data_IF_614821248721
#
_entry.id   IF_614821248721
#
_cell.length_a   1.000
_cell.length_b   1.000
_cell.length_c   1.000
_cell.angle_alpha   90.00
_cell.angle_beta   90.00
_cell.angle_gamma   90.00
#
_symmetry.space_group_name_H-M   'P 1'
#
loop_
_entity.id
_entity.type
_entity.pdbx_description
1 polymer ?
#
# COMPACT_ATOMS: atom_id res chain seq x y z
N UNK A 1 -28.87 -66.95 18.67
CA UNK A 1 -29.21 -65.97 18.00
C UNK A 1 -27.89 -65.59 16.91
N UNK A 2 -28.11 -65.79 15.47
CA UNK A 2 -26.43 -65.95 14.97
C UNK A 2 -26.32 -64.54 14.83
N UNK A 3 -25.49 -64.27 15.24
CA UNK A 3 -24.74 -62.46 14.55
C UNK A 3 -24.02 -62.67 12.98
N UNK A 4 -24.52 -61.74 12.14
CA UNK A 4 -24.33 -62.15 10.65
C UNK A 4 -22.85 -60.82 10.84
N UNK A 5 -22.17 -61.21 10.57
CA UNK A 5 -21.31 -60.03 9.98
C UNK A 5 -20.86 -59.74 8.38
N UNK A 6 -21.48 -58.88 7.87
CA UNK A 6 -21.11 -58.85 6.58
C UNK A 6 -20.12 -57.59 6.42
N UNK A 7 -19.14 -58.04 6.22
CA UNK A 7 -17.34 -57.35 5.21
C UNK A 7 -18.25 -56.84 3.93
N UNK A 8 -17.92 -55.63 4.38
CA UNK A 8 -17.95 -54.56 2.70
C UNK A 8 -16.52 -54.50 2.45
N UNK A 9 -16.12 -55.12 1.73
CA UNK A 9 -15.02 -54.85 1.07
C UNK A 9 -15.02 -53.98 0.05
N UNK A 10 -14.38 -52.29 0.12
CA UNK A 10 -14.90 -50.98 -0.54
C UNK A 10 -12.94 -51.43 -1.18
N UNK A 11 -13.20 -51.39 -2.62
CA UNK A 11 -12.06 -51.47 -3.64
C UNK A 11 -11.85 -50.01 -3.70
N UNK A 12 -10.98 -49.32 -3.84
CA UNK A 12 -10.55 -48.09 -3.97
C UNK A 12 -9.63 -48.15 -5.42
N UNK A 13 -10.38 -48.10 -6.32
CA UNK A 13 -9.46 -47.97 -7.64
C UNK A 13 -8.68 -46.38 -7.80
N UNK A 14 -7.55 -46.69 -7.54
CA UNK A 14 -6.93 -45.29 -7.67
C UNK A 14 -6.24 -45.09 -9.58
N UNK A 15 -6.82 -44.05 -9.88
CA UNK A 15 -6.64 -43.55 -11.42
C UNK A 15 -5.87 -42.49 -10.87
N UNK A 16 -4.70 -43.11 -11.82
CA UNK A 16 -3.51 -42.23 -11.61
C UNK A 16 -3.52 -41.40 -13.08
N UNK A 17 -4.01 -40.61 -12.66
CA UNK A 17 -3.71 -39.13 -13.85
C UNK A 17 -2.61 -38.76 -13.97
N UNK A 18 -1.94 -39.50 -15.45
CA UNK A 18 -0.31 -38.64 -15.86
C UNK A 18 -0.86 -37.53 -16.14
N UNK A 19 -1.06 -36.32 -15.69
CA UNK A 19 -0.80 -35.09 -16.80
C UNK A 19 1.12 -34.91 -16.90
N UNK A 20 1.08 -35.06 -18.00
CA UNK A 20 1.72 -34.56 -18.95
C UNK A 20 2.21 -33.65 -18.89
N UNK A 21 3.15 -32.65 -18.17
CA UNK A 21 3.16 -31.34 -18.64
C UNK A 21 4.30 -31.28 -19.97
N UNK A 22 3.63 -30.94 -21.16
CA UNK A 22 4.47 -30.44 -22.11
C UNK A 22 4.82 -29.28 -21.93
N UNK A 23 6.02 -29.23 -21.30
CA UNK A 23 7.07 -27.88 -21.45
C UNK A 23 7.13 -27.42 -22.45
N UNK A 24 6.51 -26.33 -23.29
CA UNK A 24 6.72 -25.69 -24.42
C UNK A 24 7.64 -24.63 -23.77
N UNK A 25 9.01 -24.71 -24.55
CA UNK A 25 9.92 -24.02 -23.75
C UNK A 25 10.12 -22.75 -24.60
N UNK A 26 8.76 -22.16 -25.20
CA UNK A 26 9.16 -20.90 -26.06
C UNK A 26 10.12 -20.05 -25.29
N UNK A 27 11.45 -20.17 -25.24
CA UNK A 27 12.20 -18.94 -24.60
C UNK A 27 11.57 -17.20 -25.16
N UNK A 28 11.03 -16.79 -24.20
CA UNK A 28 10.66 -15.10 -24.56
C UNK A 28 11.79 -14.45 -24.62
N UNK A 29 12.45 -14.36 -26.07
CA UNK A 29 13.67 -13.25 -26.44
C UNK A 29 13.38 -12.18 -25.79
N UNK A 30 14.05 -11.49 -24.62
CA UNK A 30 13.86 -11.00 -23.31
C UNK A 30 14.70 -9.62 -23.95
N UNK A 31 14.33 -9.35 -25.03
CA UNK A 31 14.86 -8.12 -26.16
C UNK A 31 14.46 -7.16 -26.21
N UNK A 32 13.01 -7.16 -25.71
CA UNK A 32 12.19 -5.57 -25.40
C UNK A 32 12.72 -4.59 -24.38
N UNK A 33 13.56 -4.28 -24.66
CA UNK A 33 13.92 -3.07 -24.88
C UNK A 33 13.29 -2.35 -25.56
N UNK A 34 11.72 -1.85 -24.85
CA UNK A 34 11.15 -0.22 -25.30
C UNK A 34 12.24 0.70 -24.65
N UNK A 35 12.53 1.25 -25.62
CA UNK A 35 13.45 2.47 -25.91
C UNK A 35 12.25 3.45 -25.81
N UNK A 36 11.79 3.17 -24.53
CA UNK A 36 10.67 4.15 -23.93
C UNK A 36 11.40 5.91 -23.81
N UNK A 37 11.75 6.33 -24.22
CA UNK A 37 12.60 7.76 -23.96
C UNK A 37 10.95 9.31 -23.81
N UNK A 38 10.27 8.39 -22.79
CA UNK A 38 9.71 9.19 -21.80
C UNK A 38 10.09 9.95 -20.90
N UNK A 39 10.42 10.95 -21.85
CA UNK A 39 10.14 12.60 -21.11
C UNK A 39 9.24 12.67 -19.87
N UNK A 40 9.96 12.26 -18.62
CA UNK A 40 9.52 13.05 -17.47
C UNK A 40 8.97 13.98 -17.27
N UNK A 41 7.19 14.50 -17.83
CA UNK A 41 6.96 16.09 -17.36
C UNK A 41 6.56 16.34 -16.16
N UNK A 42 6.88 15.49 -15.17
CA UNK A 42 6.63 15.88 -13.88
C UNK A 42 6.98 17.58 -13.36
N UNK A 43 6.81 18.28 -12.76
CA UNK A 43 7.36 19.73 -11.83
C UNK A 43 8.12 18.93 -10.99
N UNK A 44 9.26 19.40 -11.43
CA UNK A 44 10.65 19.39 -10.37
C UNK A 44 10.50 20.34 -9.39
N UNK A 45 10.62 19.48 -7.94
CA UNK A 45 10.73 20.81 -6.87
C UNK A 45 11.82 21.30 -6.93
N UNK A 46 13.26 21.10 -7.04
CA UNK A 46 14.40 21.14 -7.28
C UNK A 46 14.89 21.75 -5.44
N UNK A 47 14.69 20.73 -5.06
CA UNK A 47 15.30 20.13 -3.25
C UNK A 47 17.00 19.94 -3.14
N UNK A 48 17.25 20.81 -2.32
CA UNK A 48 18.53 20.58 -2.29
C UNK A 48 18.80 19.06 -1.47
N UNK A 49 20.14 18.59 -1.39
CA UNK A 49 20.72 17.20 -1.33
C UNK A 49 19.80 16.60 0.11
N UNK A 50 20.29 17.55 1.01
CA UNK A 50 19.37 17.31 2.52
C UNK A 50 18.57 17.14 2.10
N UNK A 51 17.30 18.44 1.69
CA UNK A 51 16.12 18.60 1.57
C UNK A 51 15.50 17.05 0.83
N UNK A 52 15.97 16.89 0.03
CA UNK A 52 16.03 15.31 -1.08
C UNK A 52 16.20 14.16 -0.03
N UNK A 53 16.74 14.02 0.67
CA UNK A 53 16.88 12.60 1.59
C UNK A 53 16.11 13.16 2.52
N UNK A 54 15.96 13.84 3.24
CA UNK A 54 14.79 13.93 4.42
C UNK A 54 13.20 13.71 3.71
N UNK A 55 13.03 14.50 2.88
CA UNK A 55 11.89 13.63 1.91
C UNK A 55 11.56 12.30 1.42
N UNK A 56 12.62 12.05 1.12
CA UNK A 56 12.46 10.41 0.93
C UNK A 56 12.45 9.53 1.85
N UNK A 57 13.03 9.99 3.26
CA UNK A 57 12.79 9.24 4.57
C UNK A 57 11.75 9.41 4.74
N UNK A 58 10.97 10.54 4.91
CA UNK A 58 9.31 10.35 5.03
C UNK A 58 8.63 9.62 4.33
N UNK A 59 8.99 9.41 3.15
CA UNK A 59 7.82 8.86 2.18
C UNK A 59 8.14 7.31 2.37
N UNK A 60 9.50 6.91 2.95
CA UNK A 60 9.64 5.15 3.31
C UNK A 60 8.79 5.08 4.58
N UNK A 61 8.76 6.28 5.50
CA UNK A 61 7.73 5.94 6.70
C UNK A 61 6.24 6.13 6.52
N UNK A 62 5.94 7.02 5.48
CA UNK A 62 4.77 6.99 5.18
C UNK A 62 4.34 5.54 4.58
N UNK A 63 5.05 4.68 3.93
CA UNK A 63 4.63 4.08 2.93
C UNK A 63 4.68 2.33 4.14
N UNK A 64 5.74 2.37 5.22
CA UNK A 64 5.77 1.62 6.16
C UNK A 64 4.32 1.89 7.35
N UNK A 65 4.02 3.42 7.68
CA UNK A 65 2.86 3.28 8.51
C UNK A 65 1.60 2.97 7.73
N UNK A 66 1.65 2.97 6.18
CA UNK A 66 0.24 2.42 5.46
C UNK A 66 0.06 0.76 5.56
N UNK A 67 1.35 0.35 5.42
CA UNK A 67 1.76 -1.26 5.51
C UNK A 67 1.09 -1.70 6.98
N UNK A 68 1.76 -0.60 7.68
CA UNK A 68 1.21 -1.29 9.70
C UNK A 68 -0.17 -1.62 9.69
N UNK A 69 -1.29 -0.14 9.35
CA UNK A 69 -2.55 -0.24 9.39
C UNK A 69 -3.36 -0.89 8.50
N UNK A 70 -2.81 -1.50 7.48
CA UNK A 70 -3.56 -2.35 7.01
C UNK A 70 -3.23 -3.87 7.78
N UNK A 71 -1.83 -4.30 8.05
CA UNK A 71 -1.85 -5.23 8.68
C UNK A 71 -3.39 -5.11 10.11
N UNK A 72 -3.05 -3.91 10.63
CA UNK A 72 -3.60 -4.09 12.36
C UNK A 72 -4.67 -4.11 12.14
N UNK A 73 -5.69 -3.21 10.85
CA UNK A 73 -6.92 -3.17 10.60
C UNK A 73 -7.26 -4.50 10.04
N UNK A 74 -6.58 -5.57 9.46
CA UNK A 74 -7.04 -7.24 9.15
C UNK A 74 -6.81 -8.34 10.72
N UNK A 75 -5.72 -7.18 11.76
CA UNK A 75 -6.01 -8.12 12.83
C UNK A 75 -7.18 -7.27 13.77
N UNK A 76 -7.99 -6.45 13.56
CA UNK A 76 -9.10 -6.03 13.58
C UNK A 76 -8.30 -5.00 15.24
N UNK A 77 -7.13 -4.34 15.13
CA UNK A 77 -6.52 -4.11 16.15
C UNK A 77 -6.75 -2.01 15.75
N UNK A 78 -7.68 -1.62 15.69
CA UNK A 78 -8.48 -0.09 15.38
C UNK A 78 -7.41 0.87 15.96
N UNK A 79 -7.42 0.61 17.07
CA UNK A 79 -6.36 1.70 17.92
C UNK A 79 -5.30 1.81 17.71
N UNK A 80 -4.58 0.75 17.54
CA UNK A 80 -3.09 0.70 17.20
C UNK A 80 -2.92 1.85 15.96
N UNK A 81 -4.00 0.72 14.93
CA UNK A 81 -4.08 1.93 13.37
C UNK A 81 -4.05 3.25 13.86
N UNK A 82 -5.04 3.39 14.66
CA UNK A 82 -5.76 4.57 14.76
C UNK A 82 -4.29 5.92 15.10
N UNK A 83 -3.20 5.31 16.19
CA UNK A 83 -2.35 5.74 16.76
C UNK A 83 -0.88 5.66 15.61
N UNK A 84 -0.98 5.31 15.03
CA UNK A 84 -0.07 5.23 14.29
C UNK A 84 -0.57 6.03 12.83
N UNK A 85 -1.62 6.04 12.00
CA UNK A 85 -2.27 7.21 11.03
C UNK A 85 -1.88 8.63 11.59
N UNK A 86 -2.25 9.22 12.86
CA UNK A 86 -2.13 10.15 13.20
C UNK A 86 -1.05 10.08 13.59
N UNK A 87 0.00 9.66 14.08
CA UNK A 87 1.63 9.91 14.61
C UNK A 87 2.09 9.81 13.29
N UNK A 88 1.68 8.92 12.15
CA UNK A 88 3.15 9.34 11.29
C UNK A 88 2.44 9.56 9.79
N UNK A 89 1.18 9.63 9.69
CA UNK A 89 0.15 10.15 8.64
C UNK A 89 0.01 11.61 8.89
N UNK A 90 -0.96 11.80 9.80
CA UNK A 90 -0.97 13.20 10.53
C UNK A 90 -0.43 14.35 10.50
N UNK A 91 -1.16 15.62 10.72
CA UNK A 91 -0.60 16.90 10.41
C UNK A 91 -0.14 17.51 11.86
N UNK A 92 0.63 16.92 12.01
CA UNK A 92 1.66 17.23 13.50
C UNK A 92 2.32 18.60 13.34
N UNK A 93 2.98 19.02 14.34
CA UNK A 93 3.52 20.38 14.62
C UNK A 93 4.33 20.06 13.37
N UNK A 94 5.38 18.96 13.71
CA UNK A 94 6.41 18.85 12.62
C UNK A 94 6.16 18.81 11.30
N UNK A 95 5.15 18.02 11.09
CA UNK A 95 4.73 18.13 9.33
C UNK A 95 3.78 19.48 8.75
N UNK A 96 3.51 19.97 9.82
CA UNK A 96 3.41 21.62 9.44
C UNK A 96 4.18 22.22 9.30
N UNK A 97 5.38 21.89 9.84
CA UNK A 97 6.84 23.06 10.05
C UNK A 97 6.91 22.83 8.78
N UNK A 98 7.29 21.46 8.22
CA UNK A 98 8.06 20.79 7.01
C UNK A 98 7.57 21.14 5.97
N UNK A 99 5.91 20.82 5.72
CA UNK A 99 5.56 21.60 4.44
C UNK A 99 5.21 22.92 4.32
N UNK A 100 5.35 23.92 5.16
CA UNK A 100 5.66 25.42 5.03
C UNK A 100 7.40 25.50 4.76
N UNK A 101 7.93 24.29 4.32
CA UNK A 101 9.35 24.72 4.18
C UNK A 101 9.41 24.54 2.74
N UNK A 102 8.68 24.05 1.92
CA UNK A 102 8.65 24.23 0.74
C UNK A 102 8.18 25.26 0.04
N UNK A 103 8.75 25.83 -1.35
CA UNK A 103 8.45 27.15 -1.86
C UNK A 103 7.37 27.02 -3.14
N UNK A 104 6.81 25.67 -3.54
CA UNK A 104 6.19 25.40 -4.39
C UNK A 104 4.66 25.28 -3.85
N UNK A 105 3.83 26.14 -3.80
CA UNK A 105 2.84 26.99 -3.01
C UNK A 105 1.49 25.65 -2.91
N UNK A 106 1.63 24.90 -4.62
CA UNK A 106 0.49 24.06 -5.05
C UNK A 106 0.67 22.24 -4.06
N UNK A 107 2.71 22.07 -3.99
CA UNK A 107 2.88 21.14 -3.86
C UNK A 107 2.79 20.88 -2.32
N UNK A 108 2.89 22.48 -1.60
CA UNK A 108 2.70 22.67 -0.58
C UNK A 108 1.14 22.20 0.57
N UNK A 109 0.52 22.78 -0.61
CA UNK A 109 -1.43 22.50 -0.52
C UNK A 109 -1.72 20.97 -0.12
N UNK A 110 -0.75 20.46 -0.90
CA UNK A 110 -0.93 18.89 -1.55
C UNK A 110 -0.55 18.44 -0.05
N UNK A 111 0.41 18.26 0.61
CA UNK A 111 0.97 17.91 1.74
C UNK A 111 0.53 18.31 2.94
N UNK A 112 -0.07 19.43 3.05
CA UNK A 112 -0.80 20.13 4.03
C UNK A 112 -2.53 18.85 3.73
N UNK A 113 -2.94 18.57 2.66
CA UNK A 113 -4.31 17.80 2.28
C UNK A 113 -3.92 16.53 3.01
N UNK A 114 -2.60 16.09 2.18
CA UNK A 114 -1.84 14.25 2.63
C UNK A 114 -2.49 14.50 3.79
N UNK A 115 -1.52 15.36 4.78
CA UNK A 115 -1.42 15.01 6.93
C UNK A 115 -3.09 15.03 7.23
N UNK A 116 -3.65 16.48 6.60
CA UNK A 116 -5.24 16.39 7.47
C UNK A 116 -6.06 14.64 6.75
N UNK A 117 -5.89 14.32 5.74
CA UNK A 117 -6.32 13.10 5.68
C UNK A 117 -5.84 11.76 6.64
N UNK A 118 -4.44 12.31 6.80
CA UNK A 118 -4.12 10.91 7.44
C UNK A 118 -4.74 11.27 8.97
N UNK A 119 -5.18 12.51 9.47
CA UNK A 119 -5.60 12.69 10.54
C UNK A 119 -7.41 11.89 10.39
N UNK A 120 -7.92 12.41 9.29
CA UNK A 120 -9.11 11.98 9.15
C UNK A 120 -9.50 9.95 9.02
N UNK A 121 -8.42 9.81 8.50
CA UNK A 121 -7.82 8.30 8.42
C UNK A 121 -7.67 7.55 9.94
N UNK A 122 -7.51 8.29 10.96
CA UNK A 122 -6.88 8.20 12.20
C UNK A 122 -8.14 8.32 13.27
N UNK A 123 -9.24 9.26 12.89
CA UNK A 123 -10.58 8.70 12.92
C UNK A 123 -11.51 7.95 12.97
N UNK A 124 -11.56 7.61 11.37
CA UNK A 124 -12.30 6.68 10.91
C UNK A 124 -12.03 5.47 11.13
N UNK A 125 -10.69 5.07 11.67
CA UNK A 125 -10.06 3.85 12.34
C UNK A 125 -10.84 3.37 13.91
N UNK A 126 -10.89 4.84 14.43
CA UNK A 126 -11.81 4.39 16.03
C UNK A 126 -13.36 4.36 15.99
N UNK A 127 -13.54 4.23 14.97
CA UNK A 127 -15.18 4.39 14.66
C UNK A 127 -14.97 2.26 14.54
N UNK A 128 -14.28 1.76 14.43
CA UNK A 128 -13.41 0.08 14.36
C UNK A 128 -14.74 -0.22 12.97
N UNK A 129 -15.35 0.61 12.04
CA UNK A 129 -15.73 -0.16 10.77
C UNK A 129 -14.98 -0.13 9.76
N UNK A 130 -14.65 -1.51 9.66
CA UNK A 130 -13.31 -1.97 8.78
C UNK A 130 -13.55 -0.99 7.30
N UNK A 131 -15.04 -0.67 6.43
CA UNK A 131 -15.67 -0.30 5.04
C UNK A 131 -15.07 0.91 5.57
N UNK A 132 -15.46 2.01 6.62
CA UNK A 132 -15.08 3.63 6.37
C UNK A 132 -13.29 3.97 6.50
N UNK A 133 -12.70 2.40 7.49
CA UNK A 133 -11.78 2.81 7.66
C UNK A 133 -10.74 2.60 6.40
N UNK A 134 -11.38 1.54 5.46
CA UNK A 134 -10.68 1.25 4.22
C UNK A 134 -10.91 2.61 3.25
N UNK A 135 -12.00 2.93 3.66
CA UNK A 135 -12.69 4.48 2.21
C UNK A 135 -11.67 5.16 2.98
N UNK A 136 -11.40 5.78 4.20
CA UNK A 136 -10.82 6.89 4.36
C UNK A 136 -9.24 6.51 4.27
N UNK A 137 -8.50 5.37 4.15
CA UNK A 137 -7.28 4.88 3.97
C UNK A 137 -6.97 5.27 2.22
N UNK A 138 -7.87 4.41 1.48
CA UNK A 138 -8.05 4.96 -0.47
C UNK A 138 -7.81 6.44 -0.32
N UNK A 139 -8.54 7.49 0.68
CA UNK A 139 -8.36 9.00 0.69
C UNK A 139 -7.43 9.20 0.46
N UNK A 140 -6.48 8.54 1.19
CA UNK A 140 -5.08 9.03 1.87
C UNK A 140 -4.12 8.80 1.15
N UNK A 141 -4.63 7.69 0.42
CA UNK A 141 -3.23 7.21 -0.45
C UNK A 141 -3.93 7.55 -1.88
N UNK A 142 -4.83 8.19 -2.49
CA UNK A 142 -5.03 9.13 -3.31
C UNK A 142 -3.98 10.18 -3.57
N UNK A 143 -3.95 11.30 -2.54
CA UNK A 143 -2.90 12.28 -2.34
C UNK A 143 -1.07 11.78 -2.80
N UNK A 144 -0.91 10.21 -2.19
CA UNK A 144 0.74 9.89 -2.83
C UNK A 144 0.04 9.24 -4.25
N UNK A 145 -1.18 9.01 -4.81
CA UNK A 145 -0.29 9.02 -6.69
C UNK A 145 -0.73 10.24 -6.60
N UNK A 146 -1.36 11.24 -6.67
CA UNK A 146 -1.96 12.70 -7.46
C UNK A 146 -0.46 13.15 -6.73
N UNK A 147 0.12 13.10 -5.91
CA UNK A 147 1.73 14.27 -5.52
C UNK A 147 2.75 13.45 -6.28
N UNK A 148 2.95 11.97 -6.76
CA UNK A 148 3.69 11.23 -7.18
C UNK A 148 3.54 11.50 -9.29
N UNK A 149 1.97 11.36 -9.53
CA UNK A 149 2.27 12.10 -10.74
C UNK A 149 2.10 13.24 -11.15
N UNK A 150 2.58 14.11 -10.43
CA UNK A 150 2.66 15.63 -10.69
C UNK A 150 3.77 15.99 -10.62
N UNK A 151 4.66 15.70 -9.81
CA UNK A 151 5.81 16.12 -8.59
C UNK A 151 6.77 15.02 -9.03
N UNK A 152 8.12 15.52 -8.95
CA UNK A 152 9.76 14.65 -8.78
C UNK A 152 10.64 15.50 -7.71
N UNK A 153 11.31 15.15 -7.40
CA UNK A 153 12.76 15.29 -6.12
C UNK A 153 14.11 15.53 -7.56
#
# INVERSE_FOLDING_TARGET
MKKILIAVSTFIGIVSLNVAFAADKKMHDANHHHDMNMTDTRTSLKLSSEMKQHQLSNMREHVEAIKNIVGLIAENKFEEASKIAHAKLGLTPEMQSMCNMFDNKDFKKLGFAFHKSGDDLGDALKTKDVNASLRALNKTMEYCVTCHATYRQ
#
